data_IF_937780217875
#
_entry.id   IF_937780217875
#
_cell.length_a   1.000
_cell.length_b   1.000
_cell.length_c   1.000
_cell.angle_alpha   90.00
_cell.angle_beta   90.00
_cell.angle_gamma   90.00
#
_symmetry.space_group_name_H-M   'P 1'
#
loop_
_entity.id
_entity.type
_entity.pdbx_description
1 polymer ?
#
# COMPACT_ATOMS: atom_id res chain seq x y z
N UNK A 1 -7.81 -20.89 13.78
CA UNK A 1 -8.81 -20.83 12.70
C UNK A 1 -9.79 -19.08 12.34
N UNK A 2 -8.97 -18.11 12.77
CA UNK A 2 -9.43 -17.07 12.98
C UNK A 2 -9.23 -15.78 11.93
N UNK A 3 -7.67 -16.37 11.32
CA UNK A 3 -6.98 -15.63 10.32
C UNK A 3 -7.65 -15.65 8.62
N UNK A 4 -7.96 -16.73 8.50
CA UNK A 4 -8.61 -17.44 7.56
C UNK A 4 -9.87 -16.73 6.94
N UNK A 5 -11.01 -16.52 7.96
CA UNK A 5 -11.89 -15.61 7.65
C UNK A 5 -12.05 -14.41 7.16
N UNK A 6 -10.46 -13.96 7.65
CA UNK A 6 -9.67 -12.44 6.89
C UNK A 6 -9.36 -12.16 5.38
N UNK A 7 -8.86 -13.06 4.89
CA UNK A 7 -9.03 -13.25 3.93
C UNK A 7 -10.14 -13.65 2.70
N UNK A 8 -11.48 -13.80 2.99
CA UNK A 8 -12.23 -14.33 2.17
C UNK A 8 -13.74 -13.39 2.61
N UNK A 9 -14.12 -12.75 1.50
CA UNK A 9 -15.57 -12.07 1.85
C UNK A 9 -16.84 -13.17 1.69
N UNK A 10 -17.12 -13.24 2.73
CA UNK A 10 -18.67 -13.81 3.11
C UNK A 10 -19.82 -12.92 2.49
N UNK A 11 -20.36 -13.70 0.97
CA UNK A 11 -21.49 -12.79 0.87
C UNK A 11 -22.71 -13.13 1.34
N UNK A 12 -22.72 -14.26 2.13
CA UNK A 12 -23.96 -14.46 2.88
C UNK A 12 -24.49 -13.99 4.13
N UNK A 13 -23.65 -13.19 4.43
CA UNK A 13 -23.48 -12.46 5.77
C UNK A 13 -24.34 -11.07 5.55
N UNK A 14 -25.09 -10.71 6.80
CA UNK A 14 -25.75 -9.17 7.82
C UNK A 14 -24.73 -7.80 6.67
N UNK A 15 -25.16 -6.79 6.01
CA UNK A 15 -24.35 -5.71 5.66
C UNK A 15 -23.31 -5.30 6.48
N UNK A 16 -23.83 -5.40 7.85
CA UNK A 16 -22.48 -5.58 8.79
C UNK A 16 -21.08 -6.17 8.93
N UNK A 17 -21.47 -7.31 8.67
CA UNK A 17 -20.55 -8.27 8.54
C UNK A 17 -19.84 -8.54 7.20
N UNK A 18 -20.44 -8.66 6.00
CA UNK A 18 -19.79 -8.08 5.06
C UNK A 18 -19.14 -6.83 4.91
N UNK A 19 -19.47 -6.03 5.73
CA UNK A 19 -18.65 -4.23 5.41
C UNK A 19 -17.09 -4.78 6.61
N UNK A 20 -17.00 -5.33 7.40
CA UNK A 20 -15.94 -5.88 8.63
C UNK A 20 -15.23 -7.05 7.43
N UNK A 21 -15.82 -8.01 6.71
CA UNK A 21 -14.95 -9.04 6.08
C UNK A 21 -14.53 -8.29 4.94
N UNK A 22 -15.23 -7.37 4.31
CA UNK A 22 -14.48 -6.58 3.21
C UNK A 22 -13.48 -5.65 3.50
N UNK A 23 -13.66 -4.81 4.94
CA UNK A 23 -12.61 -4.17 5.34
C UNK A 23 -11.38 -5.04 5.85
N UNK A 24 -11.29 -6.15 6.46
CA UNK A 24 -10.60 -7.26 6.91
C UNK A 24 -9.97 -7.13 5.50
N UNK A 25 -10.09 -8.08 4.18
CA UNK A 25 -10.05 -8.31 3.26
C UNK A 25 -9.05 -7.97 2.54
N UNK A 26 -9.49 -6.23 2.44
CA UNK A 26 -8.52 -5.31 1.85
C UNK A 26 -7.65 -4.89 2.64
N UNK A 27 -7.76 -4.42 3.89
CA UNK A 27 -6.43 -4.18 4.68
C UNK A 27 -5.24 -5.41 4.79
N UNK A 28 -5.50 -6.50 4.54
CA UNK A 28 -4.84 -7.77 4.50
C UNK A 28 -4.30 -7.59 3.64
N UNK A 29 -5.03 -7.80 2.34
CA UNK A 29 -4.46 -7.97 0.94
C UNK A 29 -3.78 -6.90 0.64
N UNK A 30 -3.95 -5.64 0.64
CA UNK A 30 -3.23 -3.99 0.50
C UNK A 30 -2.06 -3.86 1.52
N UNK A 31 -2.00 -4.87 2.36
CA UNK A 31 -0.88 -4.20 3.93
C UNK A 31 0.38 -4.11 3.11
N UNK A 32 0.66 -5.28 2.48
CA UNK A 32 1.82 -5.11 1.54
C UNK A 32 2.48 -4.36 0.92
N UNK A 33 1.41 -3.87 0.24
CA UNK A 33 1.55 -2.44 -0.61
C UNK A 33 1.43 -1.39 -0.28
N UNK A 34 1.19 -0.97 0.81
CA UNK A 34 0.73 0.05 1.28
C UNK A 34 2.22 0.55 2.13
N UNK A 35 2.70 -0.25 2.59
CA UNK A 35 3.84 -0.68 3.83
C UNK A 35 5.15 -0.43 2.22
N UNK A 36 5.00 -0.91 1.13
CA UNK A 36 6.18 -0.55 -0.12
C UNK A 36 5.47 1.08 -0.65
N UNK A 37 4.35 1.56 -0.37
CA UNK A 37 3.78 3.04 -0.42
C UNK A 37 4.74 3.78 0.44
N UNK A 38 4.46 3.41 1.55
CA UNK A 38 4.94 4.21 3.12
C UNK A 38 6.70 4.17 2.64
N UNK A 39 7.30 3.05 2.94
CA UNK A 39 9.04 2.78 2.30
C UNK A 39 9.39 4.00 1.38
N UNK A 40 8.51 4.10 0.30
CA UNK A 40 9.01 4.70 -1.60
C UNK A 40 8.62 5.93 -1.09
N UNK A 41 7.55 6.27 -0.50
CA UNK A 41 7.08 7.74 -0.58
C UNK A 41 8.37 7.93 0.50
N UNK A 42 8.52 7.86 1.46
CA UNK A 42 9.52 8.09 2.62
C UNK A 42 11.13 8.58 1.64
N UNK A 43 11.33 7.37 1.01
CA UNK A 43 12.71 8.35 0.20
C UNK A 43 12.24 8.87 -0.52
N UNK A 44 11.19 8.60 -1.14
CA UNK A 44 11.47 10.66 -2.23
C UNK A 44 10.86 11.63 -1.05
N UNK A 45 10.27 11.76 0.06
CA UNK A 45 10.38 12.91 1.00
C UNK A 45 11.39 13.77 1.38
N UNK A 46 12.26 12.51 1.64
CA UNK A 46 13.70 12.65 2.57
C UNK A 46 15.37 11.84 1.77
N UNK A 47 15.51 12.36 0.64
CA UNK A 47 16.34 11.02 -0.27
C UNK A 47 17.87 11.49 0.02
N UNK A 48 18.02 12.51 0.65
CA UNK A 48 19.41 13.15 1.49
C UNK A 48 19.99 11.52 2.80
N UNK A 49 18.35 11.52 3.78
CA UNK A 49 18.62 10.50 4.70
C UNK A 49 19.16 8.97 4.05
N UNK A 50 18.59 8.81 2.95
CA UNK A 50 18.80 7.84 2.37
C UNK A 50 19.96 7.56 1.82
N UNK A 51 20.56 8.57 0.51
CA UNK A 51 21.51 8.74 0.72
C UNK A 51 22.68 8.41 1.67
N UNK A 52 22.21 9.39 2.77
CA UNK A 52 23.71 9.14 3.40
C UNK A 52 23.55 7.62 4.09
N UNK A 53 22.34 7.11 4.40
CA UNK A 53 22.76 5.98 4.80
C UNK A 53 23.35 4.72 4.12
N UNK A 54 22.63 4.98 3.11
CA UNK A 54 23.48 4.04 1.88
C UNK A 54 25.16 4.06 1.48
N UNK A 55 25.76 5.66 1.62
CA UNK A 55 26.93 5.99 1.75
C UNK A 55 27.20 5.07 2.78
N UNK A 56 27.32 5.35 4.06
CA UNK A 56 27.47 4.12 5.02
C UNK A 56 27.71 2.64 4.72
N UNK A 57 26.62 2.27 4.21
CA UNK A 57 26.60 1.00 3.56
C UNK A 57 27.61 0.72 2.59
N UNK A 58 27.57 0.94 1.57
CA UNK A 58 28.66 0.92 0.41
C UNK A 58 28.95 2.70 -0.04
N UNK A 59 30.38 2.75 0.51
CA UNK A 59 30.82 4.27 0.52
C UNK A 59 30.90 4.34 -1.15
N UNK A 60 30.84 5.45 -1.62
CA UNK A 60 31.24 5.85 -3.04
C UNK A 60 32.77 5.69 -3.37
N UNK A 61 33.31 5.11 -4.01
CA UNK A 61 34.44 4.73 -4.74
C UNK A 61 34.60 4.97 -6.37
N UNK A 62 35.28 6.33 -6.27
CA UNK A 62 35.25 6.82 -7.68
C UNK A 62 36.08 6.36 -8.38
N UNK A 63 36.97 5.35 -7.96
CA UNK A 63 38.31 4.82 -8.45
C UNK A 63 37.12 3.54 -9.48
N UNK A 64 35.71 2.92 -9.00
CA UNK A 64 34.89 1.83 -9.59
C UNK A 64 34.13 2.34 -10.18
N UNK A 65 34.17 2.23 -11.38
CA UNK A 65 32.84 2.16 -12.61
C UNK A 65 32.05 1.33 -12.45
N UNK A 66 31.59 0.47 -11.49
CA UNK A 66 30.90 -0.66 -11.15
C UNK A 66 29.60 0.39 -10.73
N UNK A 67 28.62 0.19 -11.13
CA UNK A 67 27.38 0.11 -10.32
C UNK A 67 27.04 -0.11 -9.41
N UNK A 68 27.00 0.79 -7.90
CA UNK A 68 26.78 0.11 -6.42
C UNK A 68 25.56 -0.51 -6.52
N UNK A 69 25.37 -1.61 -5.62
CA UNK A 69 23.92 -2.19 -5.26
C UNK A 69 22.84 -1.41 -5.20
N UNK A 70 23.63 -0.44 -3.85
CA UNK A 70 22.69 0.55 -2.98
C UNK A 70 22.01 1.16 -4.34
N UNK A 71 23.13 1.90 -5.49
CA UNK A 71 22.25 2.82 -6.62
C UNK A 71 21.18 2.16 -7.13
N UNK A 72 21.11 0.94 -7.63
CA UNK A 72 19.99 -0.50 -7.93
C UNK A 72 18.90 -0.26 -7.07
N UNK A 73 19.28 -0.02 -5.75
CA UNK A 73 18.21 -0.02 -5.25
C UNK A 73 16.93 1.42 -4.78
N UNK A 74 18.02 2.36 -4.90
CA UNK A 74 17.78 3.52 -5.04
C UNK A 74 16.49 3.96 -6.67
N UNK A 75 17.47 3.27 -7.45
CA UNK A 75 16.48 3.30 -8.49
C UNK A 75 15.20 2.26 -8.97
N UNK A 76 15.06 1.35 -8.19
CA UNK A 76 13.70 0.33 -7.71
C UNK A 76 12.69 1.00 -7.05
N UNK A 77 13.61 1.88 -5.76
CA UNK A 77 12.51 2.57 -4.48
C UNK A 77 11.74 3.75 -5.48
N UNK A 78 12.49 4.61 -6.39
CA UNK A 78 11.82 5.61 -7.36
C UNK A 78 10.73 4.79 -8.20
N UNK A 79 10.95 3.86 -9.28
CA UNK A 79 10.44 3.13 -10.09
C UNK A 79 9.42 2.43 -9.40
N UNK A 80 9.01 1.88 -8.31
CA UNK A 80 8.21 1.22 -7.33
C UNK A 80 7.24 2.07 -7.09
N UNK A 81 7.62 3.33 -6.94
CA UNK A 81 6.26 4.45 -6.51
C UNK A 81 5.65 4.74 -7.02
N UNK A 82 6.07 4.85 -8.23
CA UNK A 82 5.19 5.51 -9.62
C UNK A 82 4.50 4.37 -10.65
N UNK A 83 4.81 2.77 -10.47
CA UNK A 83 4.21 1.41 -10.86
C UNK A 83 5.15 1.49 -11.88
N UNK A 84 6.27 1.87 -12.26
CA UNK A 84 7.19 1.73 -13.71
C UNK A 84 7.92 0.68 -13.04
N UNK A 85 7.16 -0.28 -13.58
CA UNK A 85 8.34 -1.53 -14.04
C UNK A 85 8.62 -1.83 -15.61
N UNK A 86 8.38 -1.12 -16.46
CA UNK A 86 9.10 -1.03 -17.88
C UNK A 86 10.25 -0.35 -17.80
N UNK A 87 11.73 -0.80 -17.73
CA UNK A 87 12.61 0.04 -17.59
C UNK A 87 13.96 -1.31 -17.42
N UNK A 88 15.20 -0.62 -16.99
CA UNK A 88 16.24 -1.28 -17.33
C UNK A 88 15.76 -2.68 -16.17
N UNK A 89 15.90 -3.63 -16.76
CA UNK A 89 16.25 -4.98 -16.32
C UNK A 89 15.02 -6.25 -16.32
N UNK A 90 13.62 -6.09 -16.43
CA UNK A 90 12.71 -7.05 -16.39
C UNK A 90 13.13 -7.79 -18.39
N UNK A 91 13.76 -8.67 -18.46
CA UNK A 91 13.65 -9.70 -19.47
C UNK A 91 11.99 -9.59 -20.28
N UNK A 92 11.85 -8.68 -21.44
CA UNK A 92 10.32 -8.87 -21.89
C UNK A 92 9.24 -7.98 -21.60
N UNK A 93 10.15 -7.01 -20.60
CA UNK A 93 9.29 -5.90 -20.13
C UNK A 93 9.45 -4.94 -20.55
N UNK A 94 8.93 -4.56 -22.28
CA UNK A 94 9.24 -3.30 -23.25
C UNK A 94 8.59 -2.30 -22.68
N UNK A 95 8.63 -1.24 -22.97
CA UNK A 95 8.13 0.15 -22.25
C UNK A 95 6.74 0.56 -22.23
N UNK A 96 5.97 -0.54 -23.58
CA UNK A 96 4.67 -0.20 -23.75
C UNK A 96 3.98 -0.96 -22.48
N UNK A 97 3.17 -2.01 -22.98
CA UNK A 97 1.91 -2.73 -22.62
C UNK A 97 2.47 -2.83 -20.57
N UNK A 98 3.83 -3.62 -20.37
CA UNK A 98 4.32 -3.57 -18.83
C UNK A 98 4.34 -2.40 -18.13
N UNK A 99 4.17 -1.20 -18.56
CA UNK A 99 4.47 0.02 -18.06
C UNK A 99 2.62 0.39 -17.94
N UNK A 100 1.96 0.25 -18.92
CA UNK A 100 0.58 0.56 -18.67
C UNK A 100 0.14 -0.52 -17.58
N UNK A 101 -0.01 -1.57 -17.86
CA UNK A 101 -0.25 -2.77 -16.99
C UNK A 101 -0.02 -2.30 -15.71
N UNK A 102 1.23 -2.65 -15.04
CA UNK A 102 1.96 -1.56 -13.71
C UNK A 102 0.74 -0.28 -13.14
N UNK A 103 0.46 0.26 -14.34
CA UNK A 103 -0.07 1.76 -13.75
C UNK A 103 -0.91 1.55 -13.28
N UNK A 104 -2.02 0.48 -14.08
CA UNK A 104 -3.43 0.19 -13.82
C UNK A 104 -3.39 -0.19 -12.74
N UNK A 105 -2.64 -1.58 -12.13
CA UNK A 105 -2.78 -1.80 -11.04
C UNK A 105 -2.54 -1.41 -10.11
N UNK A 106 -0.86 -0.18 -10.36
CA UNK A 106 -0.94 0.83 -9.17
C UNK A 106 -2.28 1.81 -8.78
N UNK A 107 -3.13 2.50 -9.98
CA UNK A 107 -4.27 3.15 -9.61
C UNK A 107 -5.39 2.56 -9.16
N UNK A 108 -5.57 0.75 -9.15
CA UNK A 108 -6.62 0.37 -8.55
C UNK A 108 -6.51 -0.16 -7.11
N UNK A 109 -4.43 0.04 -6.98
CA UNK A 109 -4.62 -0.13 -5.34
C UNK A 109 -4.59 1.30 -4.12
N UNK A 110 -4.62 2.65 -5.60
CA UNK A 110 -4.60 3.84 -4.95
C UNK A 110 -5.94 3.72 -4.59
N UNK A 111 -7.12 3.28 -4.63
CA UNK A 111 -7.96 3.45 -4.71
C UNK A 111 -8.59 2.69 -2.78
N UNK A 112 -8.10 2.03 -2.92
CA UNK A 112 -7.51 1.16 -1.52
C UNK A 112 -7.82 1.95 0.34
N UNK A 113 -6.96 2.72 0.12
CA UNK A 113 -6.95 3.08 1.19
C UNK A 113 -8.38 4.52 1.08
N UNK A 114 -8.90 5.38 0.46
CA UNK A 114 -10.55 5.38 0.54
C UNK A 114 -11.52 4.47 1.08
N UNK A 115 -11.73 3.57 -0.02
CA UNK A 115 -12.56 2.38 0.56
C UNK A 115 -12.24 2.06 2.07
N UNK A 116 -11.21 1.81 2.35
CA UNK A 116 -10.67 1.52 3.91
C UNK A 116 -11.10 2.24 4.87
N UNK A 117 -10.89 3.90 4.41
CA UNK A 117 -11.68 4.94 4.73
C UNK A 117 -12.95 5.30 5.32
N UNK A 118 -13.56 4.74 4.50
CA UNK A 118 -15.18 4.63 3.71
C UNK A 118 -15.89 3.34 4.93
N UNK A 119 -15.54 2.04 4.83
CA UNK A 119 -15.31 1.15 5.21
C UNK A 119 -15.28 0.75 6.86
N UNK A 120 -14.39 1.33 7.39
CA UNK A 120 -13.69 1.78 8.60
C UNK A 120 -14.52 3.25 8.81
N UNK A 121 -15.26 3.92 8.64
CA UNK A 121 -16.15 5.31 8.91
C UNK A 121 -17.84 4.19 9.49
N UNK A 122 -17.82 4.12 8.14
CA UNK A 122 -19.40 2.92 8.50
C UNK A 122 -18.97 1.82 9.72
N UNK A 123 -17.99 1.27 9.68
CA UNK A 123 -18.02 0.36 11.23
C UNK A 123 -17.71 1.63 12.58
N UNK A 124 -17.42 2.28 12.56
CA UNK A 124 -17.10 3.47 13.25
C UNK A 124 -18.19 3.77 14.07
N UNK A 125 -19.30 3.93 12.88
CA UNK A 125 -20.63 4.69 12.59
C UNK A 125 -21.72 4.32 13.60
N UNK A 126 -21.49 2.71 13.07
CA UNK A 126 -22.56 1.51 13.31
C UNK A 126 -22.07 1.16 14.84
N UNK A 127 -21.08 1.32 15.58
CA UNK A 127 -20.29 1.09 16.35
C UNK A 127 -20.48 1.72 17.55
N UNK A 128 -20.28 3.03 17.51
CA UNK A 128 -20.08 4.09 18.66
C UNK A 128 -20.95 5.18 18.39
N UNK A 129 -21.64 5.91 17.42
CA UNK A 129 -22.33 6.60 17.29
C UNK A 129 -23.83 6.49 16.99
N UNK A 130 -24.39 5.62 16.42
CA UNK A 130 -25.44 4.90 16.24
C UNK A 130 -26.00 4.45 17.96
N UNK A 131 -25.42 4.11 18.55
CA UNK A 131 -25.78 3.29 19.99
C UNK A 131 -26.16 4.54 20.79
N UNK A 132 -24.60 5.90 20.49
CA UNK A 132 -25.44 6.53 21.68
C UNK A 132 -26.35 7.37 21.33
N UNK A 133 -26.70 7.90 19.87
CA UNK A 133 -27.75 8.49 19.69
C UNK A 133 -28.80 7.80 20.20
N UNK A 134 -28.99 6.68 19.75
CA UNK A 134 -30.45 6.12 20.75
C UNK A 134 -30.67 6.13 22.06
N UNK A 135 -29.79 6.18 23.06
CA UNK A 135 -29.22 6.21 24.33
C UNK A 135 -29.58 7.88 24.74
N UNK A 136 -29.63 8.88 24.22
CA UNK A 136 -29.73 10.34 24.36
C UNK A 136 -31.93 10.02 24.48
N UNK A 137 -31.90 9.48 22.98
CA UNK A 137 -33.34 9.48 22.97
C UNK A 137 -34.43 8.60 24.23
N UNK A 138 -34.16 7.78 24.55
CA UNK A 138 -34.21 7.21 26.02
C UNK A 138 -34.73 7.77 27.51
N UNK A 139 -33.62 9.06 27.34
CA UNK A 139 -33.33 9.99 28.69
C UNK A 139 -34.53 10.99 28.54
N UNK A 140 -35.07 11.13 27.59
CA UNK A 140 -36.22 12.05 27.64
C UNK A 140 -37.38 11.55 27.77
#
# INVERSE_FOLDING_TARGET
KSWRRSLTLDRRANWKRLNWSLHSALGFWSFAFIVLWGVTGMYLSFPQLFAAAFDVLQPFDASSPAERGVDRIQYWLAYLHFGRLGGRGIPGCGRGLCDSTTKVIWAAFGFVPPLMFVTGAVMWWNRVIRPAARRSDTVQ
#
